data_IF_214660324282
#
_entry.id   IF_214660324282
#
_cell.length_a   1.000
_cell.length_b   1.000
_cell.length_c   1.000
_cell.angle_alpha   90.00
_cell.angle_beta   90.00
_cell.angle_gamma   90.00
#
_symmetry.space_group_name_H-M   'P 1'
#
loop_
_entity.id
_entity.type
_entity.pdbx_description
1 polymer ?
#
# COMPACT_ATOMS: atom_id res chain seq x y z
N UNK A 1 -10.25 10.27 11.09
CA UNK A 1 -11.37 10.37 9.53
C UNK A 1 -10.89 11.37 9.00
N UNK A 2 -9.31 10.51 7.67
CA UNK A 2 -9.24 11.82 7.16
C UNK A 2 -10.47 12.93 6.47
N UNK A 3 -10.14 14.13 6.14
CA UNK A 3 -11.04 14.97 5.43
C UNK A 3 -10.56 14.73 3.79
N UNK A 4 -11.72 14.71 3.16
CA UNK A 4 -12.14 14.81 1.42
C UNK A 4 -10.81 15.98 1.40
N UNK A 5 -10.42 16.39 1.38
CA UNK A 5 -9.35 17.03 1.61
C UNK A 5 -7.90 16.85 1.64
N UNK A 6 -7.70 16.20 2.44
CA UNK A 6 -6.62 15.13 2.55
C UNK A 6 -6.20 13.92 1.61
N UNK A 7 -7.57 13.36 1.61
CA UNK A 7 -7.85 12.50 0.09
C UNK A 7 -7.26 12.85 -0.97
N UNK A 8 -8.01 14.19 -1.68
CA UNK A 8 -7.66 14.72 -2.61
C UNK A 8 -5.68 15.17 -2.75
N UNK A 9 -5.32 15.75 -1.69
CA UNK A 9 -3.82 15.90 -1.34
C UNK A 9 -3.05 14.24 -1.94
N UNK A 10 -3.33 13.63 -1.45
CA UNK A 10 -3.14 12.32 -0.99
C UNK A 10 -2.99 11.73 -2.96
N UNK A 11 -4.11 12.12 -4.13
CA UNK A 11 -3.73 11.69 -4.91
C UNK A 11 -3.22 12.25 -5.86
N UNK A 12 -3.21 13.35 -5.55
CA UNK A 12 -1.94 14.61 -6.04
C UNK A 12 -0.53 14.28 -5.88
N UNK A 13 -0.25 13.38 -4.56
CA UNK A 13 1.23 13.14 -4.65
C UNK A 13 0.98 11.75 -4.87
N UNK A 14 0.31 10.97 -5.35
CA UNK A 14 0.28 10.01 -6.09
C UNK A 14 0.87 9.77 -7.15
N UNK A 15 0.45 10.70 -8.12
CA UNK A 15 0.41 11.30 -9.46
C UNK A 15 1.35 12.07 -9.44
N UNK A 16 1.73 12.96 -8.73
CA UNK A 16 3.17 13.74 -8.64
C UNK A 16 4.61 13.78 -8.33
N UNK A 17 4.78 12.85 -7.60
CA UNK A 17 5.59 12.45 -6.26
C UNK A 17 6.29 11.08 -6.78
N UNK A 18 7.50 10.92 -7.09
CA UNK A 18 8.13 9.40 -7.33
C UNK A 18 7.39 9.08 -5.89
N UNK A 19 7.25 7.19 -5.93
CA UNK A 19 7.52 7.02 -4.87
C UNK A 19 8.81 6.67 -3.95
N UNK A 20 10.11 6.63 -4.48
CA UNK A 20 11.28 6.25 -4.05
C UNK A 20 11.81 7.48 -3.52
N UNK A 21 11.57 8.47 -4.32
CA UNK A 21 12.07 10.15 -3.48
C UNK A 21 10.69 10.76 -2.24
N UNK A 22 9.47 9.86 -2.05
CA UNK A 22 8.72 10.16 -1.15
C UNK A 22 9.23 9.03 0.21
N UNK A 23 9.79 8.25 -0.16
CA UNK A 23 10.27 7.19 0.69
C UNK A 23 11.48 7.18 1.26
N UNK A 24 12.43 7.59 0.56
CA UNK A 24 13.82 8.09 1.17
C UNK A 24 13.72 9.11 1.69
N UNK A 25 13.54 10.13 1.48
CA UNK A 25 13.45 11.43 2.49
C UNK A 25 13.42 11.38 4.27
N UNK A 26 15.09 11.08 4.64
CA UNK A 26 14.86 10.79 6.12
C UNK A 26 13.65 10.09 6.97
N UNK A 27 13.28 8.86 6.56
CA UNK A 27 12.46 7.46 7.57
C UNK A 27 11.07 8.05 6.72
N UNK A 28 10.79 8.12 5.76
CA UNK A 28 9.53 8.65 5.11
C UNK A 28 8.72 9.65 5.79
N UNK A 29 8.45 10.76 5.42
CA UNK A 29 7.74 11.94 5.34
C UNK A 29 6.14 11.93 5.82
N UNK A 30 5.84 10.72 5.32
CA UNK A 30 4.34 10.79 5.74
C UNK A 30 4.08 9.94 7.23
N UNK A 31 2.98 10.92 7.62
CA UNK A 31 2.55 9.64 9.41
C UNK A 31 2.24 8.40 8.91
N UNK A 32 2.17 7.65 9.77
CA UNK A 32 1.94 6.44 10.34
C UNK A 32 0.40 6.15 9.40
N UNK A 33 -0.65 7.10 10.30
CA UNK A 33 -1.90 7.17 9.78
C UNK A 33 -1.93 7.25 8.42
N UNK A 34 -1.41 8.31 7.63
CA UNK A 34 -1.42 8.02 6.09
C UNK A 34 -0.95 7.32 5.18
N UNK A 35 -0.02 6.45 6.17
CA UNK A 35 0.42 5.14 5.09
C UNK A 35 -0.47 4.18 5.22
N UNK A 36 -1.08 4.09 6.13
CA UNK A 36 -2.50 2.85 6.25
C UNK A 36 -3.54 3.55 5.63
N UNK A 37 -4.01 4.76 5.57
CA UNK A 37 -4.69 5.00 4.18
C UNK A 37 -4.63 4.89 2.98
N UNK A 38 -2.77 5.10 2.78
CA UNK A 38 -2.47 4.63 1.44
C UNK A 38 -2.23 3.82 1.00
N UNK A 39 -2.39 2.73 2.03
CA UNK A 39 -2.22 0.89 1.99
C UNK A 39 -3.95 1.00 1.39
N UNK A 40 -5.28 1.56 2.51
CA UNK A 40 -6.28 0.96 2.25
C UNK A 40 -7.11 1.54 0.87
N UNK A 41 -6.35 2.84 0.63
CA UNK A 41 -6.77 3.32 -1.04
C UNK A 41 -6.60 2.67 -2.06
N UNK A 42 -5.12 2.68 -2.39
CA UNK A 42 -4.74 2.02 -3.30
C UNK A 42 -4.94 1.42 -3.45
N UNK A 43 -5.10 -0.08 -1.99
CA UNK A 43 -5.66 -1.46 -2.49
C UNK A 43 -7.01 -1.44 -3.04
N UNK A 44 -7.82 -0.26 -3.31
CA UNK A 44 -9.46 -0.03 -3.70
C UNK A 44 -9.72 -0.47 -5.25
N UNK A 45 -8.31 -0.82 -6.01
CA UNK A 45 -8.35 -0.27 -7.40
C UNK A 45 -7.23 -0.71 -7.85
N UNK A 46 -6.33 -2.17 -7.78
CA UNK A 46 -5.44 -2.34 -8.52
C UNK A 46 -5.18 -2.90 -10.06
N UNK A 47 -6.07 -2.74 -10.96
CA UNK A 47 -6.27 -2.94 -12.19
C UNK A 47 -5.63 -1.75 -12.88
N UNK A 48 -5.41 -0.51 -12.74
CA UNK A 48 -4.90 0.49 -13.06
C UNK A 48 -3.79 1.13 -12.25
N UNK A 49 -2.72 1.33 -13.45
CA UNK A 49 -1.15 2.17 -13.02
C UNK A 49 -1.26 1.24 -11.76
N UNK A 50 -1.00 -0.08 -12.01
CA UNK A 50 -0.74 -1.02 -11.01
C UNK A 50 1.02 -1.45 -10.80
N UNK A 51 1.79 -0.73 -11.83
CA UNK A 51 3.40 -0.50 -11.22
C UNK A 51 3.27 0.21 -10.62
N UNK A 52 2.72 1.35 -10.03
CA UNK A 52 3.22 2.76 -9.73
C UNK A 52 2.23 2.26 -8.14
N UNK A 53 1.08 1.82 -8.20
CA UNK A 53 0.46 1.99 -7.27
C UNK A 53 1.22 0.50 -6.28
N UNK A 54 2.00 -0.25 -7.36
CA UNK A 54 2.84 -1.46 -6.62
C UNK A 54 3.96 -0.89 -5.53
N UNK A 55 4.69 -0.20 -6.11
CA UNK A 55 6.19 0.41 -6.08
C UNK A 55 5.39 1.13 -4.51
N UNK A 56 4.38 2.37 -4.45
CA UNK A 56 4.10 3.23 -3.25
C UNK A 56 3.52 1.75 -2.19
N UNK A 57 2.69 0.89 -2.52
CA UNK A 57 2.34 -0.27 -1.58
C UNK A 57 3.60 -0.83 -0.80
N UNK A 58 4.59 -0.98 -1.54
CA UNK A 58 6.15 -1.73 -0.82
C UNK A 58 6.29 -0.76 -0.05
N UNK A 59 6.54 0.82 -0.78
CA UNK A 59 7.44 2.09 -0.13
C UNK A 59 6.93 2.04 1.62
N UNK A 60 4.84 1.87 1.24
CA UNK A 60 4.10 2.49 2.84
C UNK A 60 4.60 0.95 3.25
N UNK A 61 4.60 -0.07 3.22
CA UNK A 61 5.06 -1.60 3.97
C UNK A 61 6.02 -1.87 4.61
N UNK A 62 7.18 -1.17 4.08
CA UNK A 62 8.82 -1.45 4.26
C UNK A 62 8.85 0.27 5.68
N UNK A 63 8.26 1.44 5.57
CA UNK A 63 8.05 2.30 6.37
C UNK A 63 6.84 1.87 7.35
N UNK A 64 6.06 0.91 7.12
CA UNK A 64 5.13 1.01 8.73
C UNK A 64 5.77 0.69 9.91
N UNK A 65 5.37 1.44 10.86
CA UNK A 65 6.22 1.04 12.17
C UNK A 65 4.36 1.15 13.05
N UNK A 66 4.44 -0.28 14.09
CA UNK A 66 3.86 -0.57 15.10
C UNK A 66 3.36 0.26 16.15
N UNK A 67 4.06 1.13 16.69
CA UNK A 67 4.22 2.27 17.45
C UNK A 67 2.89 2.58 18.27
N UNK A 68 1.69 2.80 17.79
CA UNK A 68 0.42 2.97 18.31
C UNK A 68 -0.11 1.85 18.54
N UNK A 69 -0.91 1.26 19.57
CA UNK A 69 -2.28 0.15 19.69
C UNK A 69 -3.33 0.77 18.84
N UNK A 70 -3.94 1.84 19.01
CA UNK A 70 -4.73 2.25 18.20
C UNK A 70 -4.58 2.29 16.73
N UNK A 71 -3.36 2.62 16.10
CA UNK A 71 -2.91 2.16 14.67
C UNK A 71 -2.80 0.93 13.94
N UNK A 72 -2.00 -0.15 15.45
CA UNK A 72 -1.82 -1.36 14.88
C UNK A 72 -3.28 -1.96 14.35
N UNK A 73 -4.30 -2.10 15.16
CA UNK A 73 -5.16 -2.61 14.78
C UNK A 73 -6.24 -2.39 13.27
N UNK A 74 -5.66 -0.93 13.15
CA UNK A 74 -5.92 -0.20 11.66
C UNK A 74 -5.12 -0.78 10.32
N UNK A 75 -3.72 -0.92 11.09
CA UNK A 75 -2.74 -1.43 10.01
C UNK A 75 -3.07 -2.93 10.09
N UNK A 76 -3.54 -3.57 10.70
CA UNK A 76 -3.87 -5.09 10.35
C UNK A 76 -4.81 -5.66 9.72
N UNK A 77 -6.17 -4.61 9.57
CA UNK A 77 -7.29 -5.01 9.11
C UNK A 77 -7.14 -4.03 7.71
N UNK A 78 -5.96 -2.97 7.20
CA UNK A 78 -5.46 -2.33 5.85
C UNK A 78 -4.84 -3.71 5.45
N UNK A 79 -4.38 -4.41 6.31
CA UNK A 79 -3.27 -5.50 5.67
C UNK A 79 -4.03 -6.96 5.18
N UNK A 80 -5.15 -7.06 5.96
CA UNK A 80 -5.93 -8.29 5.65
C UNK A 80 -6.30 -7.67 4.50
N UNK A 81 -6.97 -6.88 4.52
CA UNK A 81 -7.96 -6.27 3.11
C UNK A 81 -6.57 -6.28 1.81
N UNK A 82 -6.15 -5.62 2.05
CA UNK A 82 -4.44 -5.44 0.83
C UNK A 82 -4.44 -7.13 0.58
N UNK A 83 -4.43 -8.36 1.26
CA UNK A 83 -4.02 -9.39 0.96
C UNK A 83 -5.35 -9.69 0.03
N UNK A 84 -6.52 -9.80 0.72
CA UNK A 84 -7.87 -10.75 -0.13
C UNK A 84 -7.94 -10.12 -1.44
N UNK A 85 -7.67 -8.50 -1.75
CA UNK A 85 -7.40 -7.91 -2.95
C UNK A 85 -6.00 -8.00 -3.99
N UNK A 86 -5.04 -8.59 -3.45
CA UNK A 86 -3.87 -9.21 -4.13
C UNK A 86 -4.46 -10.43 -4.46
N UNK A 87 -4.53 -11.14 -3.80
CA UNK A 87 -5.60 -12.47 -4.12
C UNK A 87 -6.67 -12.26 -5.28
N UNK A 88 -7.63 -11.86 -5.02
CA UNK A 88 -8.28 -11.19 -5.95
C UNK A 88 -8.10 -10.78 -7.56
N UNK A 89 -6.82 -9.90 -7.44
CA UNK A 89 -5.91 -9.60 -8.81
C UNK A 89 -5.11 -10.84 -9.13
N UNK A 90 -4.65 -11.74 -8.67
CA UNK A 90 -3.61 -12.88 -8.95
C UNK A 90 -4.72 -13.85 -9.75
N UNK A 91 -5.63 -13.99 -8.59
CA UNK A 91 -7.25 -14.95 -9.57
C UNK A 91 -7.17 -14.26 -10.71
N UNK A 92 -7.72 -13.35 -11.36
CA UNK A 92 -8.67 -12.61 -12.53
C UNK A 92 -6.94 -13.21 -13.74
N UNK A 93 -7.95 -13.91 -14.61
CA UNK A 93 -7.68 -13.62 -16.03
C UNK A 93 -7.26 -12.43 -16.81
N UNK A 94 -6.16 -11.43 -16.21
CA UNK A 94 -5.51 -10.49 -16.81
C UNK A 94 -4.95 -10.78 -17.48
N UNK A 95 -4.88 -11.43 -18.52
CA UNK A 95 -3.98 -12.23 -19.72
C UNK A 95 -2.74 -11.52 -19.51
N UNK A 96 -1.97 -10.16 -19.71
CA UNK A 96 -1.94 -9.49 -20.08
C UNK A 96 -0.26 -9.08 -19.46
N UNK A 97 0.13 -9.31 -18.16
CA UNK A 97 1.62 -8.98 -17.93
C UNK A 97 1.74 -10.31 -16.09
N UNK A 98 2.75 -11.23 -16.66
CA UNK A 98 3.25 -11.87 -15.88
C UNK A 98 4.21 -11.38 -14.58
N UNK A 99 5.16 -9.43 -15.25
CA UNK A 99 5.85 -9.29 -13.87
C UNK A 99 4.82 -9.02 -13.30
N UNK A 100 3.67 -7.92 -13.19
CA UNK A 100 2.59 -7.46 -12.48
C UNK A 100 2.20 -8.81 -11.32
N UNK A 101 1.94 -9.82 -11.93
CA UNK A 101 1.66 -11.01 -11.03
C UNK A 101 2.23 -11.59 -10.21
N UNK A 102 4.08 -11.73 -10.77
CA UNK A 102 5.35 -11.74 -10.27
C UNK A 102 5.32 -10.51 -9.01
N UNK A 103 4.89 -9.30 -9.23
CA UNK A 103 5.50 -8.27 -8.19
C UNK A 103 4.36 -8.54 -7.25
N UNK A 104 2.79 -8.24 -7.84
CA UNK A 104 1.84 -8.99 -6.65
C UNK A 104 2.27 -9.90 -5.38
N UNK A 105 2.77 -11.19 -6.10
CA UNK A 105 3.22 -12.08 -5.15
C UNK A 105 4.35 -11.83 -4.35
N UNK A 106 5.07 -10.75 -4.66
CA UNK A 106 6.20 -10.50 -3.85
C UNK A 106 5.83 -9.48 -2.63
N UNK A 107 4.30 -8.32 -2.69
CA UNK A 107 3.89 -7.93 -2.43
C UNK A 107 3.19 -8.71 -1.61
N UNK A 108 2.36 -9.22 -1.56
CA UNK A 108 1.73 -10.27 -0.84
C UNK A 108 2.44 -11.39 0.32
N UNK A 109 3.93 -11.77 -0.04
CA UNK A 109 4.70 -12.58 0.97
C UNK A 109 5.00 -11.20 1.62
N UNK A 110 5.37 -9.75 1.37
CA UNK A 110 5.36 -8.60 2.31
C UNK A 110 4.35 -8.28 3.48
N UNK A 111 2.87 -8.31 2.83
CA UNK A 111 2.11 -8.06 3.98
C UNK A 111 1.91 -9.19 4.80
N UNK A 112 2.04 -10.70 4.20
CA UNK A 112 2.05 -12.09 5.39
C UNK A 112 3.16 -11.57 6.69
N UNK A 113 4.61 -11.18 5.62
CA UNK A 113 5.42 -10.94 7.00
C UNK A 113 4.86 -9.39 7.74
N UNK A 114 4.66 -8.88 7.39
CA UNK A 114 4.29 -7.50 8.33
C UNK A 114 2.89 -7.76 9.45
N UNK A 115 1.86 -8.43 8.45
CA UNK A 115 0.53 -9.54 9.89
C UNK A 115 1.23 -10.05 10.78
N UNK A 116 2.58 -10.74 10.23
CA UNK A 116 3.35 -11.72 11.54
C UNK A 116 3.94 -10.88 12.73
N UNK A 117 4.58 -9.46 12.44
CA UNK A 117 5.23 -8.27 13.03
C UNK A 117 4.27 -7.64 13.40
N UNK A 118 3.20 -7.36 13.18
CA UNK A 118 1.71 -6.61 13.83
C UNK A 118 0.65 -7.43 14.75
#
# INVERSE_FOLDING_TARGET
VLSKHDLAALTFVINKIDPDRLFAMNGCALPQRNLVQLLDRLSQKLDTDTDLKFRYLEGAMENLHNDDPALKEKTKIALEKLSQRLDAFLTSDMDGNSVHKRHARLLKQLVGNQLRSA
#
